data_IF_432560742607
#
_entry.id   IF_432560742607
#
_cell.length_a   1.000
_cell.length_b   1.000
_cell.length_c   1.000
_cell.angle_alpha   90.00
_cell.angle_beta   90.00
_cell.angle_gamma   90.00
#
_symmetry.space_group_name_H-M   'P 1'
#
loop_
_entity.id
_entity.type
_entity.pdbx_description
1 polymer ?
#
# COMPACT_ATOMS: atom_id res chain seq x y z
N UNK A 1 30.05 -7.65 -40.84
CA UNK A 1 30.72 -7.33 -39.58
C UNK A 1 29.72 -8.27 -38.38
N UNK A 2 29.48 -9.25 -38.11
CA UNK A 2 28.66 -9.92 -37.14
C UNK A 2 29.49 -9.37 -35.76
N UNK A 3 29.07 -8.60 -35.03
CA UNK A 3 29.51 -8.63 -33.74
C UNK A 3 28.85 -9.57 -32.60
N UNK A 4 29.84 -10.35 -32.87
CA UNK A 4 29.53 -11.60 -31.37
C UNK A 4 29.58 -10.86 -30.56
N UNK A 5 28.33 -10.86 -29.84
CA UNK A 5 28.40 -10.48 -28.05
C UNK A 5 28.86 -11.58 -27.77
N UNK A 6 30.15 -11.20 -26.90
CA UNK A 6 30.67 -12.34 -25.57
C UNK A 6 29.37 -11.85 -24.82
N UNK A 7 29.05 -13.19 -24.39
CA UNK A 7 28.32 -13.72 -23.16
C UNK A 7 28.17 -12.71 -22.14
N UNK A 8 29.58 -12.11 -21.38
CA UNK A 8 29.22 -11.05 -20.50
C UNK A 8 28.63 -9.81 -21.23
N UNK A 9 29.15 -9.07 -22.46
CA UNK A 9 28.40 -8.23 -23.00
C UNK A 9 26.66 -8.52 -22.79
N UNK A 10 26.23 -9.68 -23.40
CA UNK A 10 24.85 -10.18 -23.59
C UNK A 10 23.94 -9.97 -21.99
N UNK A 11 24.93 -10.62 -20.74
CA UNK A 11 24.52 -10.03 -19.28
C UNK A 11 23.91 -8.63 -19.26
N UNK A 12 25.54 -7.70 -19.29
CA UNK A 12 25.22 -6.60 -19.04
C UNK A 12 24.09 -5.83 -19.91
N UNK A 13 23.54 -6.09 -20.77
CA UNK A 13 22.54 -5.84 -21.67
C UNK A 13 21.45 -6.24 -21.23
N UNK A 14 20.95 -7.46 -20.56
CA UNK A 14 19.85 -7.63 -19.71
C UNK A 14 20.16 -7.13 -18.57
N UNK A 15 20.53 -7.17 -17.67
CA UNK A 15 21.01 -6.31 -16.39
C UNK A 15 20.66 -5.04 -16.50
N UNK A 16 20.87 -4.08 -17.58
CA UNK A 16 20.88 -2.89 -17.74
C UNK A 16 19.40 -2.88 -18.27
N UNK A 17 18.91 -3.44 -18.99
CA UNK A 17 17.40 -3.14 -19.09
C UNK A 17 16.15 -3.71 -18.17
N UNK A 18 17.05 -4.80 -17.17
CA UNK A 18 16.54 -4.96 -15.89
C UNK A 18 16.36 -4.06 -15.26
N UNK A 19 17.20 -3.07 -15.24
CA UNK A 19 17.14 -1.56 -14.20
C UNK A 19 16.11 -0.82 -14.18
N UNK A 20 16.91 -0.73 -15.89
CA UNK A 20 15.84 0.35 -16.67
C UNK A 20 14.39 0.34 -16.75
N UNK A 21 13.84 -1.23 -16.40
CA UNK A 21 12.43 -1.19 -16.57
C UNK A 21 12.22 -1.49 -14.64
N UNK A 22 13.05 -2.01 -13.63
CA UNK A 22 12.86 -1.90 -12.59
C UNK A 22 12.73 -0.58 -11.79
N UNK A 23 13.94 -0.01 -12.04
CA UNK A 23 14.39 1.53 -11.30
C UNK A 23 12.84 1.90 -11.46
N UNK A 24 12.11 2.76 -12.54
CA UNK A 24 10.64 3.68 -12.30
C UNK A 24 9.47 3.21 -12.00
N UNK A 25 9.62 1.54 -11.34
CA UNK A 25 8.60 0.84 -10.89
C UNK A 25 8.83 1.16 -9.25
N UNK A 26 10.31 1.23 -9.04
CA UNK A 26 10.48 0.73 -7.51
C UNK A 26 10.34 2.14 -7.09
N UNK A 27 10.84 3.31 -8.21
CA UNK A 27 10.84 4.87 -7.42
C UNK A 27 8.95 5.21 -7.19
N UNK A 28 8.30 4.63 -8.49
CA UNK A 28 6.85 4.86 -8.41
C UNK A 28 6.27 4.26 -6.70
N UNK A 29 6.86 3.35 -6.54
CA UNK A 29 6.52 2.22 -5.36
C UNK A 29 7.10 2.94 -4.28
N UNK A 30 8.45 3.45 -3.79
CA UNK A 30 8.67 4.54 -3.17
C UNK A 30 8.01 5.91 -2.77
N UNK A 31 7.68 6.72 -3.93
CA UNK A 31 6.79 8.25 -4.04
C UNK A 31 5.59 7.71 -3.52
N UNK A 32 4.67 6.58 -3.78
CA UNK A 32 3.83 6.02 -2.94
C UNK A 32 4.33 5.76 -0.98
N UNK A 33 4.46 5.47 -1.21
CA UNK A 33 4.86 5.26 0.48
C UNK A 33 5.37 6.52 0.79
N UNK A 34 6.25 7.09 0.40
CA UNK A 34 6.27 8.48 0.68
C UNK A 34 5.30 9.45 0.84
N UNK A 35 4.47 9.42 0.13
CA UNK A 35 2.98 9.92 -0.09
C UNK A 35 1.63 9.77 1.35
N UNK A 36 1.96 7.77 1.78
CA UNK A 36 1.63 7.47 2.76
C UNK A 36 1.97 8.25 4.05
N UNK A 37 3.27 8.14 4.60
CA UNK A 37 3.95 9.01 5.51
C UNK A 37 3.04 10.05 6.07
N UNK A 38 2.43 10.92 5.19
CA UNK A 38 1.70 11.82 5.82
C UNK A 38 0.10 11.54 6.56
N UNK A 39 -0.13 10.39 6.40
CA UNK A 39 -1.25 9.60 6.71
C UNK A 39 -0.53 8.93 8.28
N UNK A 40 0.43 8.80 8.54
CA UNK A 40 0.54 8.04 9.67
C UNK A 40 0.20 9.16 11.20
N UNK A 41 -1.21 9.00 11.13
CA UNK A 41 -1.84 9.64 12.39
C UNK A 41 -2.73 8.92 12.35
N UNK A 42 -3.83 8.58 13.72
CA UNK A 42 -4.87 8.10 14.34
C UNK A 42 -5.96 8.78 14.10
N UNK A 43 -6.75 8.21 13.29
CA UNK A 43 -8.21 8.74 13.39
C UNK A 43 -9.47 7.68 14.19
N UNK A 44 -10.82 8.49 14.61
CA UNK A 44 -11.66 7.52 15.28
C UNK A 44 -12.17 7.04 14.25
N UNK A 45 -12.86 5.73 14.66
CA UNK A 45 -13.96 5.16 13.87
C UNK A 45 -15.15 5.98 12.77
N UNK A 46 -15.52 6.95 13.53
CA UNK A 46 -16.35 7.86 13.05
C UNK A 46 -15.75 8.35 11.63
N UNK A 47 -14.86 8.94 11.81
CA UNK A 47 -13.90 9.02 10.78
C UNK A 47 -13.62 8.50 9.36
N UNK A 48 -13.69 7.14 9.72
CA UNK A 48 -13.25 6.23 9.10
C UNK A 48 -14.55 6.09 8.14
N UNK A 49 -15.69 5.49 8.94
CA UNK A 49 -16.33 5.24 8.05
C UNK A 49 -17.35 6.73 7.38
N UNK A 50 -17.38 7.81 7.75
CA UNK A 50 -17.92 8.92 7.29
C UNK A 50 -17.37 9.20 5.83
N UNK A 51 -15.68 9.44 6.43
CA UNK A 51 -14.76 10.46 5.30
C UNK A 51 -13.79 9.35 4.35
N UNK A 52 -13.41 7.97 4.83
CA UNK A 52 -12.42 7.04 3.86
C UNK A 52 -13.72 6.16 3.54
N UNK A 53 -14.28 5.44 4.08
CA UNK A 53 -15.26 4.41 3.37
C UNK A 53 -16.76 4.97 3.03
N UNK A 54 -17.45 5.67 3.44
CA UNK A 54 -18.07 6.87 2.89
C UNK A 54 -19.59 6.27 3.30
N UNK A 55 -19.71 5.01 4.17
CA UNK A 55 -20.38 3.93 4.75
C UNK A 55 -21.38 4.60 6.17
N UNK A 56 -22.18 4.22 6.26
CA UNK A 56 -22.78 3.66 7.91
C UNK A 56 -21.85 2.70 8.80
N UNK A 57 -22.19 3.71 9.84
CA UNK A 57 -21.60 2.76 10.99
C UNK A 57 -21.66 1.30 11.18
N UNK A 58 -23.34 0.27 10.73
CA UNK A 58 -23.43 -0.96 10.62
C UNK A 58 -22.76 -1.52 9.85
N UNK A 59 -22.71 -0.97 7.79
CA UNK A 59 -21.64 -1.35 7.54
C UNK A 59 -20.20 -1.33 7.77
N UNK A 60 -19.25 -0.40 8.11
CA UNK A 60 -18.81 -0.73 8.54
C UNK A 60 -17.95 -1.39 10.15
N UNK A 61 -18.64 -1.65 10.75
CA UNK A 61 -18.21 -2.60 11.88
C UNK A 61 -18.00 -4.28 11.36
N UNK A 62 -19.07 -4.38 9.75
CA UNK A 62 -18.58 -5.79 9.06
C UNK A 62 -17.33 -5.80 8.49
N UNK A 63 -17.11 -4.45 7.76
CA UNK A 63 -15.73 -4.05 7.42
C UNK A 63 -14.33 -4.28 8.41
N UNK A 64 -14.77 -3.92 9.52
CA UNK A 64 -13.70 -3.71 10.78
C UNK A 64 -13.94 -5.53 10.88
N UNK A 65 -14.31 -6.28 10.96
CA UNK A 65 -14.44 -7.78 10.97
C UNK A 65 -14.12 -8.37 10.54
N UNK A 66 -13.10 -8.07 9.03
CA UNK A 66 -12.60 -8.89 8.00
C UNK A 66 -11.45 -9.27 8.35
N UNK A 67 -10.81 -9.97 7.81
CA UNK A 67 -9.24 -9.91 8.16
C UNK A 67 -8.39 -9.27 7.26
N UNK A 68 -7.56 -9.30 8.53
CA UNK A 68 -6.32 -8.19 8.41
C UNK A 68 -6.53 -6.81 8.86
N UNK A 69 -7.82 -6.89 8.64
CA UNK A 69 -8.01 -5.07 9.31
C UNK A 69 -7.54 -4.60 10.63
N UNK A 70 -6.66 -3.40 10.26
CA UNK A 70 -5.90 -2.71 11.93
C UNK A 70 -6.84 -2.81 13.21
N UNK A 71 -5.79 -3.56 14.11
CA UNK A 71 -6.32 -3.37 15.42
C UNK A 71 -6.48 -2.11 16.21
N UNK A 72 -7.70 -1.94 16.74
CA UNK A 72 -8.02 -1.12 17.65
C UNK A 72 -6.76 -0.70 18.84
N UNK A 73 -5.64 0.28 18.78
CA UNK A 73 -4.66 0.14 19.95
C UNK A 73 -5.64 0.20 21.59
N UNK A 74 -6.70 1.12 21.59
CA UNK A 74 -7.35 1.20 22.51
C UNK A 74 -8.74 0.88 22.96
N UNK A 75 -8.72 -0.55 23.08
CA UNK A 75 -9.88 -1.20 23.48
C UNK A 75 -10.78 -1.13 24.49
N UNK A 76 -10.95 -0.09 25.23
CA UNK A 76 -11.52 0.24 26.61
C UNK A 76 -12.09 1.85 26.16
N UNK A 77 -11.54 2.27 25.29
CA UNK A 77 -11.82 3.58 24.89
C UNK A 77 -12.57 4.09 23.41
N UNK A 78 -13.00 5.12 23.23
CA UNK A 78 -13.13 5.08 21.96
C UNK A 78 -12.27 4.99 20.87
N UNK A 79 -12.71 3.70 19.85
CA UNK A 79 -12.00 2.92 18.96
C UNK A 79 -10.75 4.03 17.85
N UNK A 80 -9.48 4.09 17.94
CA UNK A 80 -8.53 5.13 17.16
C UNK A 80 -8.10 4.14 16.18
N UNK A 81 -7.79 4.28 15.21
CA UNK A 81 -6.99 3.43 14.37
C UNK A 81 -5.97 4.23 13.39
N UNK A 82 -4.81 3.81 13.32
CA UNK A 82 -3.69 4.33 12.36
C UNK A 82 -4.12 4.67 10.90
N UNK A 83 -4.30 5.63 10.19
CA UNK A 83 -5.23 5.78 8.87
C UNK A 83 -4.21 5.15 8.02
N UNK A 84 -2.84 5.41 7.92
CA UNK A 84 -2.21 4.96 6.87
C UNK A 84 -2.49 3.41 6.75
N UNK A 85 -2.44 2.66 7.97
CA UNK A 85 -2.26 1.02 8.13
C UNK A 85 -3.82 0.55 7.37
N UNK A 86 -5.19 1.58 7.57
CA UNK A 86 -6.35 1.11 6.99
C UNK A 86 -6.27 1.41 5.58
N UNK A 87 -5.58 2.61 4.92
CA UNK A 87 -5.56 2.77 3.76
C UNK A 87 -4.94 1.47 3.04
N UNK A 88 -3.34 0.91 3.60
CA UNK A 88 -2.65 -0.11 3.13
C UNK A 88 -3.39 -1.56 2.90
N UNK A 89 -4.05 -1.82 3.97
CA UNK A 89 -5.30 -2.68 4.05
C UNK A 89 -6.48 -2.23 2.71
N UNK A 90 -7.17 -1.53 3.17
CA UNK A 90 -8.13 -1.31 2.15
C UNK A 90 -7.19 -1.77 0.53
N UNK A 91 -6.02 -0.81 0.11
CA UNK A 91 -5.64 -1.22 -1.10
C UNK A 91 -5.21 -2.58 -1.28
N UNK A 92 -4.39 -2.89 -0.67
CA UNK A 92 -4.51 -4.42 -0.59
C UNK A 92 -5.47 -5.72 -0.91
N UNK A 93 -6.73 -5.06 0.25
CA UNK A 93 -7.57 -5.80 -0.34
C UNK A 93 -8.47 -5.46 -1.10
N UNK A 94 -8.14 -4.53 -2.14
CA UNK A 94 -8.85 -4.40 -3.42
C UNK A 94 -8.29 -5.19 -4.86
N UNK A 95 -6.84 -5.03 -4.46
CA UNK A 95 -5.91 -5.82 -5.43
C UNK A 95 -6.17 -7.41 -5.52
N UNK A 96 -6.83 -8.25 -4.80
CA UNK A 96 -7.07 -9.64 -4.48
C UNK A 96 -8.17 -10.10 -5.00
N UNK A 97 -9.20 -9.05 -6.14
CA UNK A 97 -10.44 -9.40 -6.43
C UNK A 97 -10.23 -8.49 -7.68
#
# INVERSE_FOLDING_TARGET
MDVAINDDKFIDLLVDRLVDKALPILEAKLDERDQLEKYDYDVTQKCLYTNIFKCDSTKFNKIQALPGFPTNPNPGGNPTYNLKEVLIWRHESQVRH
#
